data_IF_296552741137
#
_entry.id   IF_296552741137
#
_cell.length_a   1.000
_cell.length_b   1.000
_cell.length_c   1.000
_cell.angle_alpha   90.00
_cell.angle_beta   90.00
_cell.angle_gamma   90.00
#
_symmetry.space_group_name_H-M   'P 1'
#
loop_
_entity.id
_entity.type
_entity.pdbx_description
1 polymer ?
#
# COMPACT_ATOMS: atom_id res chain seq x y z
N UNK A 1 0.21 15.24 2.88
CA UNK A 1 0.75 14.78 1.68
C UNK A 1 -0.25 14.69 0.78
N UNK A 2 -1.24 13.10 1.31
CA UNK A 2 -2.36 12.99 0.84
C UNK A 2 -3.76 13.07 1.86
N UNK A 3 -4.43 13.95 1.38
CA UNK A 3 -5.88 13.95 2.48
C UNK A 3 -6.97 13.77 1.36
N UNK A 4 -8.00 12.73 2.46
CA UNK A 4 -9.18 12.50 1.82
C UNK A 4 -10.36 13.30 2.57
N UNK A 5 -11.11 13.70 2.08
CA UNK A 5 -12.35 14.48 2.75
C UNK A 5 -13.69 13.97 2.23
N UNK A 6 -14.06 13.77 3.61
CA UNK A 6 -16.17 13.01 3.32
C UNK A 6 -16.24 12.38 1.89
N UNK A 7 -14.92 11.28 1.56
CA UNK A 7 -15.16 11.04 0.22
C UNK A 7 -16.02 9.36 0.19
N UNK A 8 -16.92 9.50 -0.77
CA UNK A 8 -18.42 8.57 -1.06
C UNK A 8 -17.63 7.94 -2.45
N UNK A 9 -17.37 6.32 -2.43
CA UNK A 9 -16.79 5.99 -3.86
C UNK A 9 -17.44 4.43 -3.43
N UNK A 10 -17.80 3.85 -4.76
CA UNK A 10 -18.33 2.60 -4.95
C UNK A 10 -18.44 1.97 -6.15
N UNK A 11 -19.19 1.11 -6.51
CA UNK A 11 -19.59 0.65 -7.99
C UNK A 11 -21.17 0.68 -8.39
N UNK A 12 -21.60 0.47 -9.82
CA UNK A 12 -22.56 0.48 -9.85
C UNK A 12 -23.60 1.55 -8.96
N UNK A 13 -23.02 2.82 -8.78
CA UNK A 13 -24.49 4.18 -8.10
C UNK A 13 -24.79 3.28 -6.51
N UNK A 14 -23.86 2.60 -6.23
CA UNK A 14 -24.20 1.89 -4.53
C UNK A 14 -22.48 2.51 -4.27
N UNK A 15 -22.82 3.11 -3.14
CA UNK A 15 -21.47 3.78 -2.39
C UNK A 15 -21.07 2.39 -1.37
N UNK A 16 -19.65 1.94 -1.35
CA UNK A 16 -19.16 0.98 -0.81
C UNK A 16 -18.09 1.85 0.45
N UNK A 17 -18.12 3.16 0.62
CA UNK A 17 -16.97 4.45 1.39
C UNK A 17 -17.89 5.51 1.65
N UNK A 18 -18.25 5.71 2.67
CA UNK A 18 -18.94 6.25 3.18
C UNK A 18 -18.36 7.80 4.24
N UNK A 19 -18.35 8.83 3.12
CA UNK A 19 -17.92 10.16 4.10
C UNK A 19 -16.59 10.24 5.23
N UNK A 20 -15.73 9.18 3.95
CA UNK A 20 -13.82 9.07 4.68
C UNK A 20 -13.47 10.03 4.60
N UNK A 21 -12.40 10.54 5.81
CA UNK A 21 -11.76 11.05 6.19
C UNK A 21 -10.54 10.76 6.36
N UNK A 22 -9.45 10.49 6.03
CA UNK A 22 -8.12 10.42 5.92
C UNK A 22 -7.01 10.97 5.74
N UNK A 23 -6.07 11.46 6.34
CA UNK A 23 -4.81 12.11 5.99
C UNK A 23 -3.55 11.15 6.18
N UNK A 24 -2.34 11.78 5.72
CA UNK A 24 -1.42 10.92 5.32
C UNK A 24 -0.28 12.07 5.32
N UNK A 25 0.84 12.01 6.27
CA UNK A 25 1.82 13.03 6.35
C UNK A 25 2.69 12.57 5.50
N UNK A 26 4.06 13.41 5.16
CA UNK A 26 4.78 13.10 4.45
C UNK A 26 5.98 12.42 5.14
N UNK A 27 6.26 11.46 4.68
CA UNK A 27 7.02 10.31 5.86
C UNK A 27 6.54 9.23 6.85
N UNK A 28 5.29 9.35 6.71
CA UNK A 28 4.49 8.83 7.82
C UNK A 28 4.13 7.23 7.23
N UNK A 29 4.27 6.29 8.20
CA UNK A 29 3.70 4.78 7.83
C UNK A 29 2.27 4.49 9.13
N UNK A 30 1.37 4.35 7.72
CA UNK A 30 -0.27 4.60 8.38
C UNK A 30 -0.55 3.47 7.78
N UNK A 31 -1.79 2.64 9.25
CA UNK A 31 -2.22 1.33 8.85
C UNK A 31 -3.78 1.80 8.46
N UNK A 32 -4.24 0.91 7.83
CA UNK A 32 -5.99 1.00 8.11
C UNK A 32 -6.63 -0.30 7.71
N UNK A 33 -6.85 -0.64 8.84
CA UNK A 33 -7.29 -2.06 9.08
C UNK A 33 -8.77 -2.72 9.09
N UNK A 34 -9.41 -3.07 9.33
CA UNK A 34 -10.59 -3.46 9.76
C UNK A 34 -11.24 -4.85 8.75
N UNK A 35 -11.77 -5.43 9.15
CA UNK A 35 -12.76 -6.93 8.53
C UNK A 35 -13.01 -7.16 6.85
N UNK A 36 -12.67 -8.04 5.80
CA UNK A 36 -12.99 -8.31 5.07
C UNK A 36 -14.39 -7.68 4.44
N UNK A 37 -14.41 -7.06 3.52
CA UNK A 37 -15.73 -6.14 2.92
C UNK A 37 -15.60 -4.64 3.21
N UNK A 38 -15.05 -4.51 4.65
CA UNK A 38 -15.23 -3.18 5.21
C UNK A 38 -14.83 -1.95 3.97
N UNK A 39 -14.39 -2.19 2.91
CA UNK A 39 -13.78 -1.28 1.25
C UNK A 39 -12.59 -0.66 1.83
N UNK A 40 -11.59 -1.52 2.69
CA UNK A 40 -10.22 -1.44 1.46
C UNK A 40 -9.43 -0.96 0.72
N UNK A 41 -9.45 -1.93 0.15
CA UNK A 41 -9.26 -2.55 -1.38
C UNK A 41 -9.96 -1.45 -2.04
N UNK A 42 -11.24 -0.51 -1.95
CA UNK A 42 -12.01 0.27 -2.72
C UNK A 42 -11.33 1.51 -1.82
N UNK A 43 -11.39 1.81 -1.32
CA UNK A 43 -10.69 3.12 -0.93
C UNK A 43 -9.13 3.02 -1.34
N UNK A 44 -8.23 2.11 -1.61
CA UNK A 44 -6.80 2.26 -2.33
C UNK A 44 -6.93 2.02 -4.13
N UNK A 45 -8.41 1.51 -4.45
CA UNK A 45 -8.84 1.74 -5.82
C UNK A 45 -8.81 3.54 -6.33
N UNK A 46 -9.82 3.43 -5.17
CA UNK A 46 -10.40 5.00 -4.99
C UNK A 46 -8.96 6.45 -4.85
N UNK A 47 -8.18 6.26 -4.24
CA UNK A 47 -6.62 6.71 -4.23
C UNK A 47 -6.16 6.89 -5.92
N UNK A 48 -6.31 5.76 -6.50
CA UNK A 48 -5.18 5.29 -7.25
C UNK A 48 -5.96 5.59 -8.70
N UNK A 49 -7.48 6.18 -8.56
CA UNK A 49 -8.05 6.93 -9.80
C UNK A 49 -9.25 5.20 -10.72
N UNK A 50 -8.69 4.21 -9.84
CA UNK A 50 -9.49 2.92 -10.27
C UNK A 50 -11.61 3.01 -10.12
N UNK A 51 -11.31 3.70 -9.00
CA UNK A 51 -12.67 4.08 -8.73
C UNK A 51 -12.88 5.18 -8.56
N UNK A 52 -13.74 6.11 -9.02
CA UNK A 52 -14.48 7.17 -8.93
C UNK A 52 -15.03 7.50 -7.99
N UNK A 53 -14.78 8.48 -6.98
CA UNK A 53 -15.72 8.91 -5.81
C UNK A 53 -16.88 9.68 -6.54
N UNK A 54 -17.90 9.47 -6.11
CA UNK A 54 -19.32 10.27 -6.27
C UNK A 54 -19.54 11.61 -5.42
N UNK A 55 -18.70 11.45 -3.83
CA UNK A 55 -18.72 12.69 -3.40
C UNK A 55 -17.51 12.63 -2.66
N UNK A 56 -17.26 14.30 -2.42
CA UNK A 56 -16.02 14.38 -1.38
C UNK A 56 -14.71 15.10 -2.19
N UNK A 57 -13.65 15.59 -1.43
CA UNK A 57 -12.47 15.80 -1.99
C UNK A 57 -11.04 14.37 -1.97
N UNK A 58 -10.00 14.47 -2.99
CA UNK A 58 -9.00 13.80 -2.69
C UNK A 58 -7.92 14.70 -3.34
N UNK A 59 -6.88 15.13 -2.63
CA UNK A 59 -5.53 15.77 -2.46
C UNK A 59 -4.43 14.79 -1.99
N UNK A 60 -3.33 15.40 -3.25
CA UNK A 60 -2.18 14.68 -2.71
C UNK A 60 -1.21 15.89 -3.45
N UNK A 61 0.19 16.20 -2.48
CA UNK A 61 0.79 17.18 -2.72
C UNK A 61 -0.07 18.47 -3.25
N UNK A 62 -0.98 19.41 -3.10
CA UNK A 62 -2.15 20.25 -3.80
C UNK A 62 -2.43 20.05 -4.05
N UNK A 63 -2.48 18.78 -5.00
CA UNK A 63 -3.11 18.36 -6.77
C UNK A 63 -3.94 17.31 -6.25
N UNK A 64 -5.43 18.15 -6.81
CA UNK A 64 -6.93 17.10 -6.55
C UNK A 64 -6.82 15.96 -7.68
N UNK A 65 -6.80 14.93 -6.65
CA UNK A 65 -6.72 14.04 -7.70
C UNK A 65 -7.95 13.38 -9.00
N UNK A 66 -8.97 14.18 -8.29
CA UNK A 66 -10.15 14.53 -9.30
C UNK A 66 -9.98 14.67 -10.81
N UNK A 67 -9.22 15.44 -10.63
CA UNK A 67 -8.55 15.77 -12.18
C UNK A 67 -7.77 15.07 -12.77
N UNK A 68 -7.21 13.66 -12.36
CA UNK A 68 -5.97 13.88 -12.56
C UNK A 68 -6.32 12.32 -13.43
N UNK A 69 -6.17 11.79 -14.24
CA UNK A 69 -6.21 10.43 -14.68
C UNK A 69 -5.76 9.33 -14.18
N UNK A 70 -6.40 8.29 -13.36
CA UNK A 70 -5.48 7.05 -13.04
C UNK A 70 -4.00 6.69 -13.34
N UNK A 71 -3.86 6.67 -14.64
CA UNK A 71 -3.14 6.49 -15.53
C UNK A 71 -1.78 7.20 -15.14
N UNK A 72 -2.09 8.96 -15.16
CA UNK A 72 -1.16 9.73 -14.68
C UNK A 72 -0.73 9.76 -13.27
N UNK A 73 -1.65 9.64 -11.90
CA UNK A 73 -1.20 9.18 -10.79
C UNK A 73 0.10 8.71 -10.25
N UNK A 74 0.60 7.91 -11.23
CA UNK A 74 2.07 6.84 -10.85
C UNK A 74 3.16 8.34 -11.32
N UNK A 75 2.88 9.02 -12.27
CA UNK A 75 3.38 10.05 -11.84
C UNK A 75 3.47 11.25 -11.26
N UNK A 76 2.87 11.61 -10.24
CA UNK A 76 2.65 12.12 -9.31
C UNK A 76 3.60 11.34 -8.02
N UNK A 77 3.86 10.27 -7.95
CA UNK A 77 4.65 9.68 -7.54
C UNK A 77 3.86 8.77 -6.02
N UNK A 78 2.63 7.87 -6.89
CA UNK A 78 1.23 7.30 -6.07
C UNK A 78 1.88 6.03 -6.82
N UNK A 79 2.08 4.88 -5.96
CA UNK A 79 2.69 3.70 -6.32
C UNK A 79 1.11 3.05 -5.61
N UNK A 80 0.93 1.92 -6.19
CA UNK A 80 -0.19 0.87 -5.65
C UNK A 80 -0.23 -0.60 -6.30
N UNK A 81 0.13 -1.14 -5.15
CA UNK A 81 0.79 -2.73 -5.02
C UNK A 81 -0.52 -3.56 -4.41
N UNK A 82 -1.49 -3.72 -5.49
CA UNK A 82 -2.37 -4.40 -5.12
C UNK A 82 -2.67 -5.88 -4.69
N UNK A 83 -3.70 -6.35 -3.93
CA UNK A 83 -3.84 -8.15 -3.63
C UNK A 83 -3.65 -8.76 -4.65
N UNK A 84 -3.21 -10.13 -4.02
CA UNK A 84 -2.75 -10.88 -5.33
C UNK A 84 -1.24 -10.72 -6.01
N UNK A 85 -0.30 -10.45 -5.36
CA UNK A 85 0.74 -9.79 -6.11
C UNK A 85 1.19 -9.33 -7.44
N UNK A 86 0.16 -9.82 -8.39
CA UNK A 86 -0.06 -9.66 -9.66
C UNK A 86 0.87 -9.34 -10.87
N UNK A 87 2.15 -10.10 -10.05
CA UNK A 87 3.44 -10.05 -11.00
C UNK A 87 2.88 -10.36 -12.70
N UNK A 88 4.04 -9.93 -13.42
CA UNK A 88 4.06 -10.55 -15.12
C UNK A 88 4.47 -11.63 -14.70
N UNK A 89 3.92 -12.99 -15.09
CA UNK A 89 4.92 -14.00 -14.57
C UNK A 89 5.49 -14.75 -15.89
N UNK A 90 5.52 -14.15 -17.44
CA UNK A 90 5.62 -14.54 -18.13
C UNK A 90 7.19 -13.77 -18.12
N UNK A 91 7.53 -13.05 -17.46
CA UNK A 91 8.32 -11.86 -17.53
C UNK A 91 9.84 -12.25 -16.42
N UNK A 92 10.82 -12.07 -16.64
CA UNK A 92 11.99 -12.02 -15.25
C UNK A 92 12.09 -11.35 -14.46
N UNK A 93 12.73 -11.47 -13.37
CA UNK A 93 12.37 -10.69 -12.13
C UNK A 93 12.88 -8.99 -12.06
N UNK A 94 14.14 -8.92 -13.47
CA UNK A 94 14.78 -7.59 -13.57
C UNK A 94 13.14 -6.91 -14.61
N UNK A 95 12.75 -7.23 -15.62
CA UNK A 95 11.87 -7.37 -16.05
C UNK A 95 10.36 -6.45 -15.86
N UNK A 96 10.23 -7.56 -14.83
CA UNK A 96 8.89 -6.94 -13.82
C UNK A 96 9.57 -5.51 -13.25
N UNK A 97 10.68 -5.48 -12.54
CA UNK A 97 11.48 -4.19 -12.02
C UNK A 97 11.84 -2.78 -13.06
N UNK A 98 11.77 -3.48 -14.16
CA UNK A 98 11.95 -2.22 -15.44
C UNK A 98 10.35 -1.96 -15.76
N UNK A 99 9.49 -2.35 -16.02
CA UNK A 99 7.75 -1.89 -15.98
C UNK A 99 7.35 -1.23 -15.10
N UNK A 100 7.94 -1.51 -13.93
CA UNK A 100 7.56 -0.53 -12.73
C UNK A 100 8.66 0.95 -13.06
N UNK A 101 9.30 0.60 -13.34
CA UNK A 101 10.15 2.03 -13.31
C UNK A 101 10.06 2.99 -14.70
N UNK A 102 8.66 2.82 -15.24
CA UNK A 102 8.27 3.30 -16.42
C UNK A 102 7.83 4.67 -16.50
N UNK A 103 7.72 5.50 -15.04
CA UNK A 103 7.39 6.88 -14.87
C UNK A 103 8.93 7.83 -14.86
N UNK A 104 9.01 8.51 -15.41
CA UNK A 104 9.68 9.27 -15.21
C UNK A 104 11.02 9.66 -14.39
N UNK A 105 10.44 10.28 -13.20
CA UNK A 105 11.42 9.59 -11.67
C UNK A 105 11.44 7.51 -11.57
N UNK A 106 11.22 7.02 -12.33
CA UNK A 106 11.93 5.62 -11.82
C UNK A 106 12.61 5.66 -12.88
N UNK A 107 12.34 6.24 -14.45
CA UNK A 107 13.96 5.92 -15.08
C UNK A 107 14.84 6.60 -14.89
N UNK A 108 14.47 8.14 -14.18
CA UNK A 108 15.97 8.85 -13.55
C UNK A 108 16.71 8.46 -12.64
N UNK A 109 16.09 7.63 -12.39
CA UNK A 109 16.70 7.19 -10.54
C UNK A 109 16.78 5.69 -10.44
N UNK A 110 16.88 5.21 -11.92
CA UNK A 110 17.04 3.66 -12.27
C UNK A 110 17.90 2.47 -11.40
N UNK A 111 18.95 3.05 -11.33
CA UNK A 111 20.21 2.65 -11.38
C UNK A 111 20.05 2.43 -9.65
N UNK A 112 20.42 3.77 -8.62
CA UNK A 112 19.82 3.71 -7.63
C UNK A 112 18.85 3.68 -6.98
N UNK A 113 17.45 3.34 -7.53
CA UNK A 113 16.47 2.59 -6.48
C UNK A 113 16.92 1.44 -7.34
N UNK A 114 17.03 0.23 -8.56
CA UNK A 114 17.41 -0.95 -8.25
C UNK A 114 18.51 -1.23 -7.18
N UNK A 115 19.90 -0.62 -6.90
CA UNK A 115 20.70 -1.39 -5.83
C UNK A 115 20.32 -1.16 -4.23
N UNK A 116 18.58 0.00 -4.25
CA UNK A 116 18.30 -0.21 -2.84
C UNK A 116 17.04 -0.99 -3.04
N UNK A 117 15.99 -1.88 -3.79
CA UNK A 117 15.47 -2.96 -4.48
C UNK A 117 16.48 -4.23 -3.84
N UNK A 118 17.46 -4.18 -4.09
CA UNK A 118 18.75 -5.31 -4.15
C UNK A 118 18.89 -5.71 -2.89
N UNK A 119 19.05 -4.17 -2.21
CA UNK A 119 19.69 -3.80 -0.44
C UNK A 119 18.42 -4.47 0.08
N UNK A 120 17.15 -4.34 0.28
CA UNK A 120 16.00 -4.51 0.74
C UNK A 120 15.65 -5.81 0.61
N UNK A 121 15.56 -6.64 -1.22
CA UNK A 121 15.27 -7.54 -1.27
C UNK A 121 16.73 -8.67 -1.97
N UNK A 122 17.64 -9.23 -1.51
CA UNK A 122 18.55 -9.57 -2.12
C UNK A 122 18.57 -10.51 -2.83
N UNK A 123 17.37 -11.98 -2.23
CA UNK A 123 16.64 -12.61 -3.35
C UNK A 123 16.29 -12.08 -4.73
N UNK A 124 16.03 -11.20 -4.71
CA UNK A 124 15.51 -10.62 -5.92
C UNK A 124 16.68 -10.41 -6.97
N UNK A 125 18.05 -9.80 -6.01
CA UNK A 125 18.79 -9.73 -6.78
C UNK A 125 19.48 -11.06 -7.61
N UNK A 126 19.83 -11.95 -6.79
CA UNK A 126 19.78 -13.46 -7.10
C UNK A 126 19.70 -14.17 -8.21
N UNK A 127 17.89 -14.11 -8.52
CA UNK A 127 17.17 -14.50 -9.02
C UNK A 127 16.42 -13.53 -10.44
N UNK A 128 17.59 -12.28 -10.54
CA UNK A 128 17.38 -11.56 -11.65
C UNK A 128 16.84 -11.71 -13.03
N UNK A 129 17.49 -12.89 -13.43
CA UNK A 129 17.02 -13.44 -14.91
C UNK A 129 15.94 -14.72 -14.04
N UNK A 130 15.31 -15.33 -13.33
CA UNK A 130 14.35 -15.84 -13.35
C UNK A 130 12.82 -15.63 -13.66
N UNK A 131 12.54 -16.16 -14.54
CA UNK A 131 10.85 -15.89 -14.73
C UNK A 131 10.32 -15.92 -12.84
N UNK A 132 9.71 -14.62 -13.26
CA UNK A 132 8.64 -14.35 -11.93
C UNK A 132 7.25 -15.21 -11.26
N UNK A 133 7.30 -16.00 -12.71
CA UNK A 133 6.47 -17.05 -12.44
C UNK A 133 6.64 -18.45 -11.62
N UNK A 134 7.88 -18.43 -12.01
CA UNK A 134 8.53 -19.60 -11.11
C UNK A 134 9.02 -19.16 -9.64
N UNK A 135 8.43 -17.97 -9.45
CA UNK A 135 9.12 -17.52 -8.01
C UNK A 135 8.24 -18.33 -6.79
N UNK A 136 8.58 -18.22 -5.62
CA UNK A 136 8.10 -18.88 -4.41
C UNK A 136 6.35 -17.57 -4.41
N UNK A 137 5.36 -18.24 -3.61
CA UNK A 137 5.00 -16.79 -3.01
C UNK A 137 5.08 -15.23 -2.32
N UNK A 138 5.79 -16.17 -1.65
CA UNK A 138 6.78 -14.74 -1.20
C UNK A 138 7.67 -14.00 -2.00
N UNK A 139 8.60 -14.23 -2.55
CA UNK A 139 9.62 -13.94 -3.73
C UNK A 139 8.50 -13.20 -4.86
N UNK A 140 7.48 -13.41 -5.03
CA UNK A 140 6.72 -12.87 -6.15
C UNK A 140 5.82 -11.87 -4.97
N UNK A 141 5.16 -11.76 -3.81
CA UNK A 141 5.01 -10.35 -3.28
C UNK A 141 6.46 -9.12 -2.99
N UNK A 142 7.35 -9.87 -2.37
CA UNK A 142 8.42 -8.97 -2.44
C UNK A 142 8.87 -8.23 -3.60
N UNK A 143 8.54 -8.67 -5.14
CA UNK A 143 9.19 -8.53 -6.33
C UNK A 143 7.62 -7.83 -6.86
N UNK A 144 6.41 -8.05 -6.27
CA UNK A 144 5.15 -6.79 -6.13
C UNK A 144 5.44 -5.45 -5.64
N UNK A 145 6.04 -5.72 -4.49
CA UNK A 145 5.94 -4.53 -3.53
C UNK A 145 7.66 -3.85 -4.79
N UNK A 146 8.90 -4.42 -4.83
CA UNK A 146 9.68 -3.50 -5.36
C UNK A 146 9.25 -2.93 -6.83
N UNK A 147 8.30 -3.58 -7.51
CA UNK A 147 7.76 -3.08 -9.04
C UNK A 147 7.36 -1.68 -8.03
N UNK A 148 6.46 -1.65 -7.33
CA UNK A 148 5.48 -0.55 -6.86
C UNK A 148 6.97 0.36 -6.61
N UNK A 149 8.04 0.52 -6.00
CA UNK A 149 9.49 0.52 -5.33
C UNK A 149 10.16 1.35 -6.47
N UNK A 150 9.76 0.68 -7.71
CA UNK A 150 10.64 0.95 -9.04
C UNK A 150 10.07 2.29 -9.68
N UNK A 151 9.21 2.66 -9.44
CA UNK A 151 8.59 3.96 -9.97
C UNK A 151 9.22 4.96 -9.24
N UNK A 152 9.93 4.57 -8.30
CA UNK A 152 10.52 6.03 -6.89
C UNK A 152 9.46 6.61 -6.53
N UNK A 153 8.13 6.16 -6.04
CA UNK A 153 7.00 7.19 -5.65
C UNK A 153 7.82 7.71 -4.07
N UNK A 154 6.82 8.90 -3.92
CA UNK A 154 6.51 9.27 -2.52
C UNK A 154 5.60 8.73 -1.71
N UNK A 155 4.38 7.99 -2.21
CA UNK A 155 3.83 6.79 -1.11
C UNK A 155 3.53 5.74 -1.98
N UNK A 156 3.50 4.87 -1.23
CA UNK A 156 3.32 3.60 -1.61
C UNK A 156 2.32 3.12 -1.39
N UNK A 157 0.86 2.43 -1.86
CA UNK A 157 -0.26 1.78 -1.24
C UNK A 157 0.13 0.66 -1.74
N UNK A 158 -0.50 -0.63 -0.24
CA UNK A 158 -0.03 -1.58 0.08
C UNK A 158 -1.21 -2.60 0.01
N UNK A 159 -1.97 -3.17 -0.21
CA UNK A 159 -3.13 -3.96 -0.12
C UNK A 159 -3.16 -5.08 0.11
N UNK A 160 -3.58 -5.49 1.47
CA UNK A 160 -3.03 -7.14 1.99
C UNK A 160 -1.63 -8.00 1.94
N UNK A 161 -0.51 -7.00 1.90
CA UNK A 161 0.85 -7.61 1.38
C UNK A 161 0.80 -8.90 2.09
N UNK A 162 0.29 -9.58 2.90
CA UNK A 162 0.41 -10.52 3.82
C UNK A 162 -0.24 -11.60 3.81
N UNK A 163 -0.94 -11.54 2.64
CA UNK A 163 -2.36 -12.11 2.36
C UNK A 163 -2.09 -14.03 1.58
N UNK A 164 -2.13 -14.78 2.26
CA UNK A 164 -1.84 -16.34 1.43
C UNK A 164 -0.44 -16.74 1.60
N UNK A 165 0.49 -15.88 2.87
CA UNK A 165 1.99 -16.52 3.01
C UNK A 165 1.64 -16.96 4.55
N UNK A 166 3.01 -17.55 4.36
CA UNK A 166 3.11 -18.40 5.72
C UNK A 166 3.30 -17.45 6.44
N UNK A 167 3.39 -16.92 8.39
CA UNK A 167 3.57 -16.79 9.29
C UNK A 167 5.02 -15.79 9.24
N UNK A 168 5.92 -16.66 8.88
CA UNK A 168 7.25 -16.09 9.22
C UNK A 168 7.51 -15.32 7.65
N UNK A 169 7.01 -15.85 6.60
CA UNK A 169 7.25 -14.94 5.30
C UNK A 169 6.04 -13.67 5.05
N UNK A 170 5.19 -13.39 6.26
CA UNK A 170 4.61 -12.29 6.10
C UNK A 170 5.81 -11.42 7.15
N UNK A 171 5.92 -12.17 8.36
CA UNK A 171 6.91 -11.50 9.60
C UNK A 171 8.27 -10.32 8.59
N UNK A 172 8.83 -11.60 7.25
CA UNK A 172 10.00 -10.80 6.71
C UNK A 172 9.64 -10.08 5.54
N UNK A 173 8.31 -9.60 5.66
CA UNK A 173 7.97 -8.47 4.39
C UNK A 173 7.67 -7.71 4.88
N UNK A 174 6.70 -7.78 6.96
CA UNK A 174 6.67 -6.51 7.11
C UNK A 174 8.08 -5.90 8.09
N UNK A 175 9.03 -6.38 8.22
CA UNK A 175 10.34 -6.22 8.71
C UNK A 175 10.88 -5.30 7.63
N UNK A 176 10.77 -5.94 6.57
CA UNK A 176 11.26 -5.32 5.21
C UNK A 176 10.98 -3.67 4.63
N UNK A 177 9.29 -4.16 4.94
CA UNK A 177 8.45 -2.58 4.88
C UNK A 177 8.99 -1.12 6.07
N UNK A 178 9.22 -2.32 7.49
CA UNK A 178 9.98 -1.12 8.11
C UNK A 178 11.63 -0.52 7.94
N UNK A 179 12.31 -1.35 7.18
CA UNK A 179 13.28 -1.18 6.96
C UNK A 179 13.66 -0.17 5.84
N UNK A 180 12.33 0.01 4.66
CA UNK A 180 12.23 0.52 3.51
C UNK A 180 11.65 2.12 4.20
N UNK A 181 10.70 2.09 4.77
CA UNK A 181 10.60 3.12 5.54
C UNK A 181 11.26 4.04 6.28
N UNK A 182 12.25 3.22 7.10
CA UNK A 182 13.26 4.07 8.35
C UNK A 182 14.48 4.96 7.06
N UNK A 183 14.61 3.85 5.93
CA UNK A 183 15.96 4.25 5.06
C UNK A 183 15.75 4.97 4.02
N UNK A 184 14.01 5.28 4.08
CA UNK A 184 13.64 6.60 2.98
C UNK A 184 12.51 7.34 3.26
N UNK A 185 12.79 8.22 2.39
CA UNK A 185 11.60 9.43 2.55
C UNK A 185 9.92 8.66 2.06
N UNK A 186 10.25 7.57 1.35
CA UNK A 186 8.72 6.96 1.08
C UNK A 186 7.49 6.94 2.30
N UNK A 187 6.34 7.55 1.95
CA UNK A 187 5.88 7.42 2.91
C UNK A 187 4.87 6.07 2.52
N UNK A 188 4.24 5.39 3.68
CA UNK A 188 4.04 4.07 3.26
C UNK A 188 2.22 3.95 3.69
N UNK A 189 1.38 3.24 3.15
CA UNK A 189 -0.04 3.22 3.49
C UNK A 189 -0.38 1.38 3.37
N UNK A 190 -0.35 0.83 4.54
CA UNK A 190 -1.04 -0.02 4.54
C UNK A 190 -2.31 -0.62 4.77
N UNK A 191 -3.38 -1.75 3.95
CA UNK A 191 -4.20 -2.37 4.26
C UNK A 191 -4.11 -3.71 4.57
N UNK A 192 -4.59 -3.99 5.90
CA UNK A 192 -4.53 -5.11 6.29
C UNK A 192 -5.66 -5.73 7.29
N UNK A 193 -5.88 -6.75 6.95
CA UNK A 193 -6.73 -7.38 8.72
C UNK A 193 -6.35 -8.02 9.58
N UNK A 194 -4.95 -8.05 9.93
CA UNK A 194 -4.48 -8.53 10.94
C UNK A 194 -3.76 -7.51 11.75
N UNK A 195 -4.91 -6.97 12.60
CA UNK A 195 -4.87 -5.77 13.01
C UNK A 195 -3.65 -5.41 13.97
N UNK A 196 -3.38 -6.50 15.14
CA UNK A 196 -2.32 -6.72 15.79
C UNK A 196 -0.96 -6.38 15.35
N UNK A 197 -1.11 -7.49 13.96
CA UNK A 197 0.54 -6.58 13.36
C UNK A 197 0.70 -5.43 12.77
N UNK A 198 -0.47 -4.86 11.84
CA UNK A 198 -0.63 -3.74 11.16
C UNK A 198 -0.15 -2.62 12.52
N UNK A 199 -1.17 -2.61 13.48
CA UNK A 199 -0.82 -1.60 14.83
C UNK A 199 0.34 -1.48 15.36
N UNK A 200 1.39 -2.94 15.27
CA UNK A 200 2.78 -3.10 15.64
C UNK A 200 3.66 -2.27 14.35
N UNK A 201 3.41 -2.18 13.17
CA UNK A 201 4.34 -1.61 12.17
C UNK A 201 4.14 -0.06 12.15
N UNK A 202 3.05 -0.07 12.26
CA UNK A 202 2.02 1.66 11.51
C UNK A 202 2.20 2.74 12.81
N UNK A 203 2.97 4.19 13.05
CA UNK A 203 2.54 5.03 13.40
C UNK A 203 1.15 5.44 14.21
N UNK A 204 0.38 5.40 13.19
CA UNK A 204 -0.86 5.70 13.22
C UNK A 204 -2.12 4.59 12.69
N UNK A 205 -2.90 4.65 12.91
CA UNK A 205 -3.72 3.66 12.50
C UNK A 205 -5.37 4.45 11.88
N UNK A 206 -6.15 3.86 11.10
CA UNK A 206 -7.86 4.43 10.89
C UNK A 206 -8.14 2.67 11.11
N UNK A 207 -9.59 2.70 11.44
CA UNK A 207 -10.12 1.46 11.54
C UNK A 207 -11.45 1.52 10.94
N UNK A 208 -11.82 0.86 9.72
CA UNK A 208 -12.20 0.93 8.63
C UNK A 208 -13.46 -0.42 8.77
N UNK A 209 -14.67 -0.10 8.92
CA UNK A 209 -15.65 -0.58 8.79
C UNK A 209 -17.43 -0.36 8.38
N UNK A 210 -17.44 -1.48 7.71
CA UNK A 210 -18.72 -1.01 6.82
C UNK A 210 -18.42 -0.10 6.26
N UNK A 211 -17.57 0.71 5.67
CA UNK A 211 -17.33 1.56 5.00
C UNK A 211 -17.39 3.06 5.80
N UNK A 212 -17.11 2.73 7.02
CA UNK A 212 -16.86 3.77 7.46
C UNK A 212 -15.52 3.93 8.25
N UNK A 213 -15.02 4.84 8.90
CA UNK A 213 -13.73 5.35 9.90
C UNK A 213 -14.50 5.41 10.76
N UNK A 214 -14.09 4.29 11.85
CA UNK A 214 -14.90 4.21 13.06
C UNK A 214 -14.21 4.42 14.06
N UNK A 215 -12.83 4.77 13.72
CA UNK A 215 -11.76 5.06 14.95
C UNK A 215 -10.53 5.67 14.27
N UNK A 216 -9.72 5.94 14.50
CA UNK A 216 -8.13 6.54 14.25
C UNK A 216 -8.04 7.18 15.57
N UNK A 217 -5.83 6.70 15.11
CA UNK A 217 -5.12 7.62 16.46
C UNK A 217 -3.66 6.86 16.43
N UNK A 218 -3.07 6.70 17.30
CA UNK A 218 -1.71 6.67 17.15
C UNK A 218 -1.69 5.62 17.93
N UNK A 219 -0.66 4.58 17.55
CA UNK A 219 -0.38 3.01 17.84
C UNK A 219 -0.61 2.99 19.41
N UNK A 220 -0.09 3.65 20.48
CA UNK A 220 -0.51 3.23 21.59
C UNK A 220 -1.86 3.76 21.98
N UNK A 221 -2.45 4.62 21.63
CA UNK A 221 -4.45 5.00 21.66
C UNK A 221 -4.90 4.22 21.56
N UNK A 222 -4.61 3.02 19.88
CA UNK A 222 -5.67 2.08 19.47
C UNK A 222 -5.10 1.04 20.16
N UNK A 223 -4.13 0.42 20.83
CA UNK A 223 -3.98 -1.02 21.55
C UNK A 223 -4.70 -0.38 23.21
N UNK A 224 -4.66 0.43 23.35
CA UNK A 224 -5.80 0.80 24.64
C UNK A 224 -7.34 0.70 24.51
N UNK A 225 -8.04 1.42 23.32
CA UNK A 225 -8.94 1.20 22.97
C UNK A 225 -9.48 -0.35 23.31
N UNK A 226 -10.75 -0.43 23.98
CA UNK A 226 -11.10 -1.63 24.74
C UNK A 226 -12.08 -2.39 23.17
N UNK A 227 -12.66 -1.66 22.40
CA UNK A 227 -13.49 -2.19 21.16
C UNK A 227 -12.08 -2.72 20.52
N UNK A 228 -11.25 -1.73 20.44
CA UNK A 228 -10.35 -2.67 19.47
C UNK A 228 -9.47 -4.32 20.22
N UNK A 229 -9.43 -4.02 21.59
CA UNK A 229 -8.88 -4.88 22.20
C UNK A 229 -10.40 -6.45 21.84
N UNK A 230 -11.12 -5.72 22.20
CA UNK A 230 -12.35 -6.89 22.14
C UNK A 230 -12.85 -7.57 21.14
N UNK A 231 -12.47 -6.13 19.48
CA UNK A 231 -12.89 -6.89 18.57
C UNK A 231 -11.81 -8.01 17.84
N UNK A 232 -10.61 -7.47 18.35
CA UNK A 232 -9.29 -7.61 17.09
C UNK A 232 -8.25 -8.06 17.65
N UNK A 233 -7.90 -7.92 19.06
CA UNK A 233 -6.70 -8.78 19.87
C UNK A 233 -6.74 -9.70 20.56
N UNK A 234 -8.56 -10.15 20.74
CA UNK A 234 -8.92 -11.57 21.50
C UNK A 234 -8.38 -11.68 22.71
N UNK A 235 -8.22 -9.94 23.48
CA UNK A 235 -8.43 -9.90 25.12
C UNK A 235 -9.47 -9.51 25.29
#
# INVERSE_FOLDING_TARGET
>A
MLKLTKVHAGYGGVDVLHAIDVDVKSGEFVAIVGPNGAGKSTLFKTISGIVTPSQGSIEFLDTNLLTVPAAKRAHLGIAHVPEGRQVFSSMTVLENLEMGAYTRQGQLHWDATLEKIYTWFPVLAERQAQLAGTLSGGQQQMLAISRGLAANPKILLLDEPSMGLSPAIADEIFDRLIQIHRSSDISLVLVEQRVAEALHFASRAYVLEAGEIILSGDQAVLQDDERIRQAYLGM
#
